data_IF_397507376722
#
_entry.id   IF_397507376722
#
_cell.length_a   1.000
_cell.length_b   1.000
_cell.length_c   1.000
_cell.angle_alpha   90.00
_cell.angle_beta   90.00
_cell.angle_gamma   90.00
#
_symmetry.space_group_name_H-M   'P 1'
#
loop_
_entity.id
_entity.type
_entity.pdbx_description
1 polymer ?
#
# COMPACT_ATOMS: atom_id res chain seq x y z
N UNK A 1 20.41 -5.41 23.50
CA UNK A 1 19.85 -4.21 23.62
C UNK A 1 19.62 -3.63 21.99
N UNK A 2 21.15 -4.12 21.26
CA UNK A 2 21.11 -3.63 20.06
C UNK A 2 20.41 -4.18 18.98
N UNK A 3 19.89 -5.67 19.86
CA UNK A 3 18.98 -6.24 18.56
C UNK A 3 17.17 -5.69 18.68
N UNK A 4 17.18 -5.69 20.10
CA UNK A 4 15.90 -5.18 20.35
C UNK A 4 15.75 -3.43 19.90
N UNK A 5 16.76 -2.70 19.56
CA UNK A 5 16.28 -1.38 19.62
C UNK A 5 16.40 -1.02 18.01
N UNK A 6 16.82 -2.37 17.11
CA UNK A 6 16.63 -2.64 15.58
C UNK A 6 14.98 -3.05 15.08
N UNK A 7 14.80 -4.18 16.13
CA UNK A 7 13.35 -4.45 15.76
C UNK A 7 12.38 -3.50 16.10
N UNK A 8 12.48 -2.99 17.04
CA UNK A 8 11.25 -1.55 17.22
C UNK A 8 11.65 -0.21 16.40
N UNK A 9 12.82 0.19 15.62
CA UNK A 9 12.89 0.75 14.42
C UNK A 9 12.28 0.17 13.54
N UNK A 10 12.61 -0.88 13.20
CA UNK A 10 11.43 -1.59 11.81
C UNK A 10 9.98 -1.71 12.56
N UNK A 11 9.71 -1.71 13.09
CA UNK A 11 8.31 -2.05 13.86
C UNK A 11 7.43 -0.59 13.13
N UNK A 12 8.12 0.01 14.23
CA UNK A 12 8.04 1.49 14.14
C UNK A 12 8.04 2.11 12.43
N UNK A 13 8.78 2.01 11.71
CA UNK A 13 9.06 2.49 9.95
C UNK A 13 7.76 1.52 9.89
N UNK A 14 7.38 0.45 9.86
CA UNK A 14 6.22 -0.46 9.50
C UNK A 14 4.81 0.59 9.97
N UNK A 15 4.70 0.85 11.29
CA UNK A 15 3.67 1.82 11.81
C UNK A 15 3.19 3.20 10.72
N UNK A 16 4.30 3.76 11.08
CA UNK A 16 4.65 4.96 10.13
C UNK A 16 4.37 4.92 9.17
N UNK A 17 4.66 3.86 8.07
CA UNK A 17 4.49 3.39 6.71
C UNK A 17 2.53 3.32 6.65
N UNK A 18 1.84 2.93 7.31
CA UNK A 18 0.89 2.74 7.31
C UNK A 18 0.01 3.61 7.61
N UNK A 19 0.46 4.40 8.30
CA UNK A 19 -0.11 5.61 8.71
C UNK A 19 -0.08 6.89 7.59
N UNK A 20 1.28 7.14 7.18
CA UNK A 20 1.24 7.48 5.92
C UNK A 20 0.38 7.49 4.82
N UNK A 21 0.29 5.80 4.67
CA UNK A 21 -0.38 5.03 3.27
C UNK A 21 -2.55 5.25 3.76
N UNK A 22 -2.71 5.27 5.07
CA UNK A 22 -3.93 6.26 5.35
C UNK A 22 -4.41 7.59 4.99
N UNK A 23 -3.50 8.22 5.23
CA UNK A 23 -3.18 9.47 4.60
C UNK A 23 -3.36 9.88 3.33
N UNK A 24 -2.84 9.04 2.25
CA UNK A 24 -2.94 8.76 0.27
C UNK A 24 -4.09 8.47 0.45
N UNK A 25 -4.49 7.07 1.00
CA UNK A 25 -6.18 6.64 1.06
C UNK A 25 -7.25 7.72 1.08
N UNK A 26 -6.96 8.87 2.17
CA UNK A 26 -7.59 9.86 2.09
C UNK A 26 -7.43 10.80 0.86
N UNK A 27 -6.69 10.95 0.36
CA UNK A 27 -5.99 11.87 -0.71
C UNK A 27 -6.67 11.44 -2.11
N UNK A 28 -6.50 9.75 -2.05
CA UNK A 28 -6.79 9.10 -2.93
C UNK A 28 -8.43 9.39 -2.96
N UNK A 29 -9.24 9.20 -2.00
CA UNK A 29 -10.81 8.94 -1.88
C UNK A 29 -11.54 10.67 -2.02
N UNK A 30 -11.25 11.67 -1.95
CA UNK A 30 -11.02 12.98 -1.96
C UNK A 30 -10.55 14.05 -2.91
N UNK A 31 -9.25 13.39 -3.70
CA UNK A 31 -8.64 14.16 -4.25
C UNK A 31 -7.68 13.63 -5.09
N UNK A 32 -8.04 12.60 -5.76
CA UNK A 32 -7.82 11.70 -6.78
C UNK A 32 -7.39 12.52 -8.07
N UNK A 33 -7.88 13.86 -8.43
CA UNK A 33 -7.26 14.85 -9.59
C UNK A 33 -6.60 15.99 -9.27
N UNK A 34 -6.11 15.89 -8.12
CA UNK A 34 -5.25 16.87 -7.56
C UNK A 34 -3.77 17.11 -8.39
N UNK A 35 -3.32 17.94 -7.91
CA UNK A 35 -1.96 17.79 -8.60
C UNK A 35 -1.03 16.77 -7.81
N UNK A 36 -1.25 16.30 -6.88
CA UNK A 36 -0.61 15.27 -6.08
C UNK A 36 -0.96 13.64 -7.40
N UNK A 37 -1.83 13.47 -7.81
CA UNK A 37 -2.51 12.21 -8.72
C UNK A 37 -1.76 12.64 -9.95
N UNK A 38 -1.39 14.21 -10.68
CA UNK A 38 -1.24 14.17 -12.03
C UNK A 38 -0.51 13.02 -12.73
N UNK A 39 0.54 12.92 -12.17
CA UNK A 39 1.41 11.98 -12.80
C UNK A 39 1.20 10.72 -13.04
N UNK A 40 0.48 10.11 -12.24
CA UNK A 40 -0.77 8.60 -11.97
C UNK A 40 -2.00 8.98 -13.16
N UNK A 41 -2.47 10.71 -13.57
CA UNK A 41 -3.45 10.70 -14.23
C UNK A 41 -3.27 10.86 -15.96
N UNK A 42 -1.83 11.50 -15.84
CA UNK A 42 -1.46 11.78 -17.06
C UNK A 42 -0.94 10.31 -17.61
N UNK A 43 -0.30 9.30 -17.61
CA UNK A 43 0.06 7.95 -17.97
C UNK A 43 -1.26 7.01 -17.65
N UNK A 44 -2.12 7.44 -16.99
CA UNK A 44 -3.60 6.46 -17.13
C UNK A 44 -4.32 6.85 -18.48
N UNK A 45 -4.20 8.60 -18.97
CA UNK A 45 -4.67 8.91 -20.12
C UNK A 45 -3.78 8.75 -21.35
N UNK A 46 -2.57 8.77 -21.50
CA UNK A 46 -1.79 7.71 -22.38
C UNK A 46 -2.03 6.31 -22.84
N UNK A 47 -2.44 5.60 -21.89
CA UNK A 47 -2.80 3.81 -21.37
C UNK A 47 -3.92 3.91 -22.27
N UNK A 48 -4.98 4.77 -21.63
CA UNK A 48 -6.41 4.33 -21.87
C UNK A 48 -7.14 5.16 -22.88
N UNK A 49 -6.31 6.60 -23.27
CA UNK A 49 -7.24 7.20 -23.74
C UNK A 49 -6.10 8.16 -24.85
N UNK A 50 -5.38 7.76 -25.04
CA UNK A 50 -4.16 8.46 -26.33
C UNK A 50 -3.77 9.80 -26.12
N UNK A 51 -3.68 10.00 -24.51
CA UNK A 51 -3.50 11.06 -23.91
C UNK A 51 -4.66 12.01 -24.16
N UNK A 52 -5.57 11.88 -24.74
CA UNK A 52 -6.53 13.06 -24.41
C UNK A 52 -7.32 13.27 -23.27
N UNK A 53 -7.98 14.14 -22.77
CA UNK A 53 -8.79 14.52 -21.97
C UNK A 53 -9.21 13.45 -21.09
N UNK A 54 -9.25 13.81 -19.94
CA UNK A 54 -11.08 12.10 -19.43
C UNK A 54 -12.28 12.77 -20.09
N UNK A 55 -13.36 12.08 -21.09
CA UNK A 55 -14.28 12.24 -20.93
C UNK A 55 -15.46 12.73 -19.33
N UNK A 56 -16.31 13.63 -19.74
CA UNK A 56 -16.72 14.28 -17.99
C UNK A 56 -17.57 13.09 -17.72
N UNK A 57 -17.95 11.77 -18.24
CA UNK A 57 -18.93 10.44 -17.24
C UNK A 57 -17.64 9.79 -17.08
N UNK A 58 -16.38 9.91 -17.60
CA UNK A 58 -15.41 8.78 -17.22
C UNK A 58 -14.74 9.60 -15.86
N UNK A 59 -15.08 10.96 -15.75
CA UNK A 59 -13.77 11.48 -14.68
C UNK A 59 -15.08 11.25 -13.75
N UNK A 60 -16.43 11.48 -13.42
CA UNK A 60 -17.57 11.04 -12.33
C UNK A 60 -16.69 9.78 -12.19
N UNK A 61 -17.13 8.75 -12.86
CA UNK A 61 -16.85 7.23 -12.91
C UNK A 61 -15.71 6.71 -12.07
N UNK A 62 -14.27 8.09 -12.46
CA UNK A 62 -13.11 7.55 -11.86
C UNK A 62 -12.76 8.32 -10.69
N UNK A 63 -13.98 9.21 -10.11
CA UNK A 63 -13.95 9.62 -8.77
C UNK A 63 -14.76 8.83 -7.75
N UNK A 64 -15.68 8.40 -8.29
CA UNK A 64 -16.46 7.55 -8.02
C UNK A 64 -15.80 6.39 -7.19
N UNK A 65 -14.83 5.80 -8.20
CA UNK A 65 -13.76 4.24 -7.68
C UNK A 65 -12.87 5.32 -7.37
N UNK A 66 -12.53 5.81 -7.39
CA UNK A 66 -11.41 6.42 -6.40
C UNK A 66 -11.24 6.48 -4.98
N UNK A 67 -13.02 6.90 -4.67
CA UNK A 67 -13.92 7.32 -3.47
C UNK A 67 -13.36 6.22 -2.86
N UNK A 68 -14.06 4.74 -3.17
CA UNK A 68 -14.36 3.27 -2.55
C UNK A 68 -12.85 2.88 -2.78
N UNK A 69 -11.91 2.99 -3.22
CA UNK A 69 -10.33 2.66 -3.36
C UNK A 69 -9.56 3.03 -2.23
N UNK A 70 -9.61 4.33 -2.42
CA UNK A 70 -8.94 5.03 -1.05
C UNK A 70 -10.02 5.01 0.31
N UNK A 71 -11.42 4.28 0.27
CA UNK A 71 -11.78 3.82 1.53
C UNK A 71 -11.25 2.67 2.27
N UNK A 72 -10.97 1.70 1.20
CA UNK A 72 -10.46 0.25 1.28
C UNK A 72 -8.94 0.53 1.44
N UNK A 73 -8.31 1.58 1.05
CA UNK A 73 -7.02 1.58 1.69
C UNK A 73 -6.34 1.82 3.06
N UNK A 74 -7.79 3.45 3.49
CA UNK A 74 -7.80 3.65 5.30
C UNK A 74 -8.24 2.33 5.39
N UNK A 75 -9.04 1.73 5.34
CA UNK A 75 -9.50 0.49 6.26
C UNK A 75 -8.44 -0.86 6.71
N UNK A 76 -7.71 -1.19 5.43
CA UNK A 76 -6.81 -1.98 5.09
C UNK A 76 -5.58 -1.43 6.15
N UNK A 77 -5.20 -0.47 5.73
CA UNK A 77 -3.84 -0.04 6.85
C UNK A 77 -4.06 0.80 7.73
N UNK A 78 -5.38 1.32 8.51
CA UNK A 78 -5.97 1.17 9.56
C UNK A 78 -5.79 -0.76 10.45
N UNK A 79 -6.45 -1.19 9.84
CA UNK A 79 -6.17 -3.14 10.83
C UNK A 79 -4.60 -3.09 10.62
N UNK A 80 -3.61 -2.74 9.42
CA UNK A 80 -2.16 -3.08 9.57
C UNK A 80 -1.33 -2.01 10.63
N UNK A 81 -1.38 -1.20 10.89
CA UNK A 81 -1.53 -0.57 11.93
C UNK A 81 -1.65 -0.87 13.49
N UNK A 82 -2.65 -1.32 13.30
CA UNK A 82 -3.12 -2.20 15.01
C UNK A 82 -2.58 -3.18 15.12
N UNK A 83 -2.64 -4.14 13.86
CA UNK A 83 -1.52 -5.19 13.84
C UNK A 83 0.38 -4.66 14.39
N UNK A 84 0.57 -3.82 13.33
CA UNK A 84 2.13 -3.62 13.64
C UNK A 84 2.16 -3.18 15.78
N UNK A 85 1.08 -2.68 16.01
CA UNK A 85 1.50 -1.69 17.56
C UNK A 85 0.96 -3.12 18.72
N UNK A 86 0.10 -3.86 18.16
CA UNK A 86 -0.41 -4.71 19.13
C UNK A 86 0.27 -5.90 18.68
N UNK A 87 -0.47 -7.35 18.31
CA UNK A 87 0.56 -8.10 18.10
C UNK A 87 1.68 -8.98 17.13
N UNK A 88 2.07 -7.76 16.04
CA UNK A 88 3.13 -7.87 15.45
C UNK A 88 4.41 -7.41 15.97
N UNK A 89 4.53 -6.22 17.30
CA UNK A 89 5.03 -5.92 18.30
C UNK A 89 5.25 -6.83 19.34
N UNK A 90 4.42 -7.91 19.79
CA UNK A 90 4.48 -8.58 20.74
C UNK A 90 5.06 -10.15 19.76
N UNK A 91 5.28 -10.09 18.49
CA UNK A 91 6.45 -11.15 18.06
C UNK A 91 5.30 -12.20 17.81
N UNK A 92 4.12 -12.10 17.79
CA UNK A 92 3.48 -13.46 17.34
C UNK A 92 3.03 -13.54 15.81
N UNK A 93 3.65 -15.18 15.70
CA UNK A 93 3.65 -15.18 14.43
C UNK A 93 2.80 -14.86 13.07
N UNK A 94 1.68 -14.98 13.64
CA UNK A 94 0.75 -15.05 12.62
C UNK A 94 0.39 -13.39 12.18
N UNK A 95 1.02 -12.01 13.12
CA UNK A 95 1.02 -11.42 12.56
C UNK A 95 1.83 -10.82 11.91
N UNK A 96 3.31 -11.84 11.88
CA UNK A 96 4.54 -11.74 10.68
C UNK A 96 3.68 -11.90 9.19
N UNK A 97 2.49 -12.77 9.62
CA UNK A 97 2.23 -13.90 8.08
C UNK A 97 1.31 -13.18 7.54
N UNK A 98 0.06 -12.45 8.49
CA UNK A 98 -1.09 -11.87 8.10
C UNK A 98 -0.41 -10.21 7.28
N UNK A 99 0.96 -9.31 7.97
CA UNK A 99 0.87 -8.73 7.42
C UNK A 99 1.75 -9.00 5.91
N UNK A 100 2.05 -10.12 5.79
CA UNK A 100 2.71 -10.87 4.51
C UNK A 100 1.52 -10.90 3.63
N UNK A 101 1.07 -11.66 4.04
CA UNK A 101 -0.45 -12.42 3.00
C UNK A 101 -1.04 -10.52 2.36
N UNK A 102 -1.42 -10.30 3.32
CA UNK A 102 -2.27 -8.80 2.94
C UNK A 102 -1.43 -8.10 1.88
N UNK A 103 -0.01 -7.72 2.02
CA UNK A 103 0.93 -7.34 1.39
C UNK A 103 0.92 -7.59 0.01
N UNK A 104 1.61 -9.19 -0.02
CA UNK A 104 1.52 -9.67 -1.60
C UNK A 104 0.29 -10.26 -2.19
N UNK A 105 -0.62 -10.69 -1.48
CA UNK A 105 -2.10 -10.44 -2.20
C UNK A 105 -2.54 -9.32 -3.16
N UNK A 106 -2.46 -8.53 -2.56
CA UNK A 106 -2.72 -7.50 -2.93
C UNK A 106 -1.73 -6.78 -4.13
N UNK A 107 -0.82 -6.84 -3.99
CA UNK A 107 0.25 -6.65 -4.78
C UNK A 107 0.31 -7.39 -5.69
N UNK A 108 0.02 -8.42 -5.73
CA UNK A 108 0.25 -9.54 -7.10
C UNK A 108 -1.37 -9.64 -8.09
N UNK A 109 -1.51 -9.32 -7.45
CA UNK A 109 -3.41 -8.51 -8.10
C UNK A 109 -3.42 -7.84 -8.67
N UNK A 110 -3.20 -6.36 -8.31
CA UNK A 110 -3.02 -5.13 -8.35
C UNK A 110 -1.77 -4.78 -9.72
N UNK A 111 -1.10 -5.56 -9.53
CA UNK A 111 0.16 -5.58 -10.75
C UNK A 111 -0.21 -6.15 -11.66
N UNK A 112 -0.81 -7.48 -11.13
CA UNK A 112 -0.98 -8.63 -12.51
C UNK A 112 -2.21 -7.67 -13.55
N UNK A 113 -2.79 -7.18 -12.89
CA UNK A 113 -4.08 -6.47 -13.17
C UNK A 113 -3.55 -5.16 -14.21
N UNK A 114 -2.35 -4.39 -13.75
CA UNK A 114 -1.71 -3.51 -14.04
C UNK A 114 -0.94 -3.55 -15.55
N UNK A 115 -0.38 -5.01 -15.48
CA UNK A 115 0.34 -5.51 -16.08
C UNK A 115 -0.28 -5.88 -17.90
N UNK A 116 -1.65 -6.71 -17.34
CA UNK A 116 -2.33 -7.29 -18.56
C UNK A 116 -2.85 -5.76 -19.34
N UNK A 117 -3.15 -4.42 -18.46
CA UNK A 117 -3.62 -3.37 -19.20
C UNK A 117 -2.84 -2.70 -19.87
N UNK A 118 -1.81 -2.95 -19.50
CA UNK A 118 -0.17 -1.75 -19.67
C UNK A 118 -0.13 -0.60 -19.16
N UNK A 119 -0.58 -0.62 -17.69
CA UNK A 119 -0.93 0.50 -16.65
C UNK A 119 0.49 0.52 -15.73
N UNK A 120 1.99 0.48 -16.44
CA UNK A 120 3.31 0.14 -15.94
C UNK A 120 3.47 1.28 -14.85
N UNK A 121 2.88 1.83 -15.26
CA UNK A 121 3.13 3.70 -14.22
C UNK A 121 2.56 3.01 -12.96
N UNK A 122 1.42 2.18 -12.66
CA UNK A 122 0.58 2.01 -11.43
C UNK A 122 1.62 1.21 -10.56
N UNK A 123 2.37 0.10 -10.95
CA UNK A 123 3.49 -1.14 -10.98
C UNK A 123 4.50 -0.28 -9.91
N UNK A 124 4.75 0.51 -11.32
CA UNK A 124 6.20 0.91 -10.93
C UNK A 124 5.99 2.52 -9.54
N UNK A 125 4.86 3.71 -9.37
CA UNK A 125 4.99 4.74 -8.90
C UNK A 125 3.85 4.21 -7.45
N UNK A 126 3.29 3.36 -7.42
CA UNK A 126 2.54 2.19 -6.43
C UNK A 126 3.08 1.19 -6.00
N UNK A 127 2.70 -0.02 -6.73
CA UNK A 127 2.79 -1.41 -5.79
C UNK A 127 4.43 -1.45 -5.41
N UNK A 128 5.40 -1.04 -6.27
CA UNK A 128 6.87 -1.16 -5.75
C UNK A 128 7.08 -0.43 -4.58
N UNK A 129 6.66 0.81 -4.79
CA UNK A 129 7.14 1.86 -3.92
C UNK A 129 5.92 1.38 -1.90
N UNK A 130 5.33 0.89 -2.59
CA UNK A 130 4.33 -0.14 -1.01
C UNK A 130 5.24 -1.32 -0.66
N UNK A 131 5.52 -1.92 -1.56
CA UNK A 131 6.26 -3.58 -1.70
C UNK A 131 7.86 -2.69 -1.05
N UNK A 132 7.99 -2.01 -1.20
CA UNK A 132 9.46 -1.53 -0.64
C UNK A 132 9.43 -1.00 0.83
N UNK A 133 8.51 0.09 0.87
CA UNK A 133 7.84 0.75 2.09
C UNK A 133 7.63 0.06 3.72
N UNK A 134 6.48 -1.07 2.93
CA UNK A 134 5.94 -2.17 4.08
C UNK A 134 6.88 -3.57 4.40
N UNK A 135 7.14 -4.09 2.98
CA UNK A 135 7.97 -5.16 2.89
C UNK A 135 9.22 -5.40 3.48
N UNK A 136 10.22 -3.90 3.34
CA UNK A 136 11.68 -3.62 3.88
C UNK A 136 11.29 -4.09 5.06
N UNK A 137 10.64 -3.42 6.27
CA UNK A 137 10.45 -3.94 7.56
C UNK A 137 9.90 -5.39 7.82
N UNK A 138 9.21 -6.30 7.03
CA UNK A 138 8.75 -7.22 6.77
C UNK A 138 10.31 -8.41 7.22
N UNK A 139 11.00 -7.74 6.18
CA UNK A 139 12.26 -8.85 5.88
C UNK A 139 13.03 -8.21 7.04
N UNK A 140 13.46 -7.03 7.46
CA UNK A 140 14.26 -6.98 8.37
C UNK A 140 13.75 -7.16 9.52
N UNK A 141 12.65 -7.82 10.32
CA UNK A 141 12.33 -7.95 11.56
C UNK A 141 12.24 -9.83 11.13
N UNK A 142 12.41 -10.44 9.69
CA UNK A 142 11.72 -11.62 10.10
C UNK A 142 12.60 -12.71 11.04
N UNK A 143 14.11 -12.64 11.46
CA UNK A 143 14.63 -13.25 12.49
C UNK A 143 13.87 -12.87 14.26
N UNK A 144 13.53 -12.12 14.55
CA UNK A 144 12.74 -11.89 15.42
C UNK A 144 11.14 -12.97 15.97
N UNK A 145 11.00 -13.62 14.66
CA UNK A 145 9.65 -14.30 14.51
C UNK A 145 9.97 -15.79 14.59
N UNK A 146 11.66 -15.89 14.15
CA UNK A 146 11.35 -17.56 13.89
C UNK A 146 11.62 -18.85 15.17
N UNK A 147 12.08 -17.83 16.29
CA UNK A 147 12.27 -18.45 17.66
C UNK A 147 11.37 -18.64 18.56
N UNK A 148 9.80 -18.99 18.35
CA UNK A 148 8.62 -19.11 19.05
C UNK A 148 8.32 -20.67 18.57
N UNK A 149 8.86 -21.45 18.76
CA UNK A 149 8.48 -22.98 18.72
C UNK A 149 8.06 -23.06 20.19
N UNK A 150 6.63 -23.62 20.40
CA UNK A 150 6.35 -23.81 21.67
C UNK A 150 7.19 -24.96 22.24
#
# INVERSE_FOLDING_TARGET
MVEKNKFIFWQKWLTWANIMTIGVGLMVAFGGNTFFFEAHNHYTRDVFFGSEAFPEQTLMLKNWLFGIIGGTIVGFHVLMVMISEYAFKEQQKWAYHAMWYGLLSWFVIDSGVSFYYGAIHNIVLINLVALVLIGLPLVMTRGSFSNNEE
#
